data_IF_019477061002
#
_entry.id   IF_019477061002
#
_cell.length_a   1.000
_cell.length_b   1.000
_cell.length_c   1.000
_cell.angle_alpha   90.00
_cell.angle_beta   90.00
_cell.angle_gamma   90.00
#
_symmetry.space_group_name_H-M   'P 1'
#
loop_
_entity.id
_entity.type
_entity.pdbx_description
1 polymer ?
#
# COMPACT_ATOMS: atom_id res chain seq x y z
N UNK A 1 -5.66 -21.77 -14.29
CA UNK A 1 -5.37 -20.36 -14.72
C UNK A 1 -4.88 -19.67 -13.53
N UNK A 2 -3.38 -18.93 -13.82
CA UNK A 2 -2.86 -18.00 -12.84
C UNK A 2 -3.35 -16.41 -12.77
N UNK A 3 -4.23 -16.55 -11.73
CA UNK A 3 -5.11 -15.03 -11.71
C UNK A 3 -3.94 -14.38 -11.05
N UNK A 4 -3.64 -13.02 -11.60
CA UNK A 4 -3.07 -11.94 -10.40
C UNK A 4 -4.30 -11.35 -10.41
N UNK A 5 -4.13 -10.50 -9.30
CA UNK A 5 -4.54 -9.84 -8.57
C UNK A 5 -4.54 -8.22 -8.80
N UNK A 6 -5.27 -7.13 -8.97
CA UNK A 6 -5.17 -5.92 -8.56
C UNK A 6 -5.71 -5.35 -7.14
N UNK A 7 -5.13 -5.06 -6.32
CA UNK A 7 -5.53 -4.80 -5.08
C UNK A 7 -5.36 -3.35 -4.52
N UNK A 8 -6.33 -2.29 -4.58
CA UNK A 8 -6.26 -1.26 -3.88
C UNK A 8 -6.50 -1.05 -2.36
N UNK A 9 -5.73 -0.24 -1.41
CA UNK A 9 -6.06 0.07 -0.04
C UNK A 9 -6.50 1.34 0.20
N UNK A 10 -6.79 1.39 0.75
CA UNK A 10 -7.66 3.10 1.36
C UNK A 10 -7.46 2.99 2.71
N UNK A 11 -6.40 3.86 3.40
CA UNK A 11 -5.82 3.74 5.16
C UNK A 11 -5.99 2.21 5.62
N UNK A 12 -5.35 1.38 5.41
CA UNK A 12 -5.60 0.20 5.69
C UNK A 12 -4.91 0.35 7.60
N UNK A 13 -4.59 1.54 7.64
CA UNK A 13 -4.08 0.96 9.18
C UNK A 13 -5.08 1.36 9.98
N UNK A 14 -5.98 1.68 10.08
CA UNK A 14 -7.57 1.66 10.39
C UNK A 14 -8.23 0.26 10.87
N UNK A 15 -7.89 -0.39 10.68
CA UNK A 15 -7.66 -1.67 10.62
C UNK A 15 -7.09 -3.07 11.40
N UNK A 16 -5.67 -2.31 11.45
CA UNK A 16 -4.20 -2.96 11.91
C UNK A 16 -3.84 -2.34 13.00
N UNK A 17 -3.33 -3.44 13.50
CA UNK A 17 -2.07 -3.13 14.78
C UNK A 17 -1.18 -3.04 14.09
N UNK A 18 -0.24 -2.67 15.03
CA UNK A 18 1.01 -1.97 14.46
C UNK A 18 2.34 -3.02 13.98
N UNK A 19 1.96 -4.16 14.09
CA UNK A 19 2.58 -4.94 13.84
C UNK A 19 2.14 -5.36 12.50
N UNK A 20 0.98 -5.86 12.19
CA UNK A 20 0.38 -6.04 11.37
C UNK A 20 0.94 -5.13 10.33
N UNK A 21 0.71 -3.95 10.48
CA UNK A 21 1.14 -2.53 9.46
C UNK A 21 1.84 -2.61 8.62
N UNK A 22 3.63 -3.33 9.40
CA UNK A 22 4.68 -3.50 8.45
C UNK A 22 4.85 -5.12 7.75
N UNK A 23 3.74 -6.27 7.70
CA UNK A 23 3.78 -6.84 7.55
C UNK A 23 3.22 -7.11 6.24
N UNK A 24 1.85 -6.63 6.37
CA UNK A 24 1.02 -7.12 5.35
C UNK A 24 0.67 -6.85 3.91
N UNK A 25 1.57 -5.56 3.63
CA UNK A 25 1.70 -5.34 2.40
C UNK A 25 2.86 -6.53 1.51
N UNK A 26 3.88 -6.43 2.43
CA UNK A 26 5.06 -7.24 1.68
C UNK A 26 4.79 -8.55 1.33
N UNK A 27 3.99 -9.18 2.94
CA UNK A 27 3.62 -10.71 2.53
C UNK A 27 2.55 -10.83 1.27
N UNK A 28 1.97 -9.96 0.81
CA UNK A 28 0.78 -9.90 -0.10
C UNK A 28 1.68 -10.06 -1.41
N UNK A 29 2.54 -8.99 -1.75
CA UNK A 29 3.61 -8.95 -2.38
C UNK A 29 4.17 -10.62 -2.68
N UNK A 30 4.80 -11.22 -2.11
CA UNK A 30 5.58 -12.38 -1.64
C UNK A 30 4.40 -13.33 -2.04
N UNK A 31 3.20 -13.28 -1.68
CA UNK A 31 2.02 -14.43 -2.23
C UNK A 31 2.60 -15.00 -3.62
N UNK A 32 3.03 -13.68 -4.48
CA UNK A 32 3.02 -14.08 -6.08
C UNK A 32 1.92 -14.45 -7.02
N UNK A 33 0.56 -13.63 -5.75
CA UNK A 33 -0.79 -13.23 -6.32
C UNK A 33 -1.42 -11.96 -6.95
N UNK A 34 -0.26 -11.18 -6.70
CA UNK A 34 -0.46 -9.48 -6.22
C UNK A 34 0.48 -9.01 -8.05
N UNK A 35 -0.48 -9.02 -8.70
CA UNK A 35 -0.06 -8.18 -10.03
C UNK A 35 0.02 -6.76 -9.86
N UNK A 36 -1.18 -5.96 -9.56
CA UNK A 36 -0.69 -4.47 -9.04
C UNK A 36 -1.05 -4.36 -7.45
N UNK A 37 -0.62 -3.22 -6.84
CA UNK A 37 -0.88 -2.91 -5.87
C UNK A 37 -0.61 -1.37 -5.91
N UNK A 38 -1.79 -0.81 -4.89
CA UNK A 38 -2.19 0.92 -4.82
C UNK A 38 -2.54 1.15 -3.05
N UNK A 39 -1.40 1.83 -2.52
CA UNK A 39 -2.05 1.69 -0.96
C UNK A 39 -1.89 3.15 -0.89
N UNK A 40 -2.76 3.60 -0.26
CA UNK A 40 -2.94 5.40 0.34
C UNK A 40 -3.45 4.89 1.77
N UNK A 41 -2.67 5.94 2.65
CA UNK A 41 -2.31 5.54 4.54
C UNK A 41 -1.87 7.07 4.41
N UNK A 42 -2.17 7.28 5.78
CA UNK A 42 -1.48 8.36 6.35
C UNK A 42 -0.61 7.70 7.73
N UNK A 43 -0.61 6.47 8.06
CA UNK A 43 0.42 5.59 8.65
C UNK A 43 1.80 5.86 8.44
N UNK A 44 2.30 6.11 9.07
CA UNK A 44 4.19 6.20 8.74
C UNK A 44 4.92 4.45 8.85
N UNK A 45 3.58 3.49 9.47
CA UNK A 45 4.53 1.96 10.16
C UNK A 45 3.91 1.31 8.33
N UNK A 46 2.97 1.41 7.89
CA UNK A 46 2.83 0.61 6.80
C UNK A 46 3.29 0.52 6.15
N UNK A 47 4.99 1.78 5.55
CA UNK A 47 5.84 1.45 4.44
C UNK A 47 6.84 1.42 5.52
N UNK A 48 7.39 1.87 6.44
CA UNK A 48 8.52 1.15 7.62
C UNK A 48 8.83 -0.30 7.04
N UNK A 49 9.12 -0.67 5.60
CA UNK A 49 9.84 -1.66 5.53
C UNK A 49 10.22 -1.39 4.02
N UNK A 50 10.62 -2.74 3.23
CA UNK A 50 11.50 -2.69 2.07
C UNK A 50 10.50 -1.68 0.87
N UNK A 51 9.30 -0.97 1.15
CA UNK A 51 8.32 -0.92 -0.05
C UNK A 51 8.81 0.80 0.63
N UNK A 52 9.11 1.31 1.40
CA UNK A 52 9.11 3.01 1.56
C UNK A 52 9.67 3.60 0.17
N UNK A 53 11.02 2.76 -0.81
CA UNK A 53 11.30 3.31 -1.59
C UNK A 53 10.77 3.71 -2.90
N UNK A 54 9.53 2.93 -3.12
CA UNK A 54 8.48 3.44 -3.65
C UNK A 54 7.27 3.94 -3.33
N UNK A 55 7.31 4.48 -2.42
CA UNK A 55 6.18 5.93 -1.62
C UNK A 55 6.30 7.20 -2.23
N UNK A 56 5.61 8.09 -2.28
CA UNK A 56 5.57 9.19 -2.59
C UNK A 56 4.38 10.14 -1.84
N UNK A 57 4.58 11.46 -1.92
CA UNK A 57 3.60 12.15 -1.43
C UNK A 57 2.67 12.73 -2.31
N UNK A 58 1.16 12.29 -2.06
CA UNK A 58 0.06 12.79 -3.23
C UNK A 58 0.23 14.56 -3.42
N UNK A 59 0.24 14.91 -4.65
CA UNK A 59 0.95 16.55 -4.60
C UNK A 59 -0.40 16.19 -5.54
N UNK A 60 -1.01 17.44 -4.74
CA UNK A 60 -2.84 17.70 -5.50
C UNK A 60 -2.38 19.30 -6.42
N UNK A 61 -2.45 19.48 -7.90
CA UNK A 61 -2.53 20.96 -8.09
C UNK A 61 -3.96 21.36 -8.38
N UNK A 62 -4.21 22.69 -7.86
CA UNK A 62 -5.34 23.03 -8.39
C UNK A 62 -5.46 23.85 -9.80
N UNK A 63 -5.93 23.39 -10.49
CA UNK A 63 -6.60 24.66 -11.99
C UNK A 63 -7.84 25.06 -11.64
N UNK A 64 -7.97 26.54 -11.42
CA UNK A 64 -8.90 27.69 -11.59
C UNK A 64 -9.43 27.56 -12.75
N UNK A 65 -10.76 27.21 -12.65
CA UNK A 65 -11.84 26.95 -14.65
C UNK A 65 -12.02 28.45 -14.60
#
# INVERSE_FOLDING_TARGET
>A
KNSSYAILFDEPELSLSIEWQTELLPDILNSDKCGYMLAATHSPFIFQNSLDSLTDSLNVTYCEV
#
